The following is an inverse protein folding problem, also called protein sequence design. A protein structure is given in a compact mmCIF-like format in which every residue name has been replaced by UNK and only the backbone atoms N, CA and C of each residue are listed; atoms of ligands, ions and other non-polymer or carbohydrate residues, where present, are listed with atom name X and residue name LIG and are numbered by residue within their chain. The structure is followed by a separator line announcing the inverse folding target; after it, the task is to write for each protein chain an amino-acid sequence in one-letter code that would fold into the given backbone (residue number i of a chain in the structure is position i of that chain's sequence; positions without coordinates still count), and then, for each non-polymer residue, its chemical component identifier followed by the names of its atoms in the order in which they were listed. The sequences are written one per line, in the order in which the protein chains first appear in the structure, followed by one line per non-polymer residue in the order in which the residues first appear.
data_IF_408604065647
#
_entry.id   IF_408604065647
#
_cell.length_a   1.000
_cell.length_b   1.000
_cell.length_c   1.000
_cell.angle_alpha   90.00
_cell.angle_beta   90.00
_cell.angle_gamma   90.00
#
_symmetry.space_group_name_H-M   'P 1'
#
loop_
_entity.id
_entity.type
_entity.pdbx_description
1 polymer ?
#
# COMPACT_ATOMS: atom_id res chain seq x y z
N UNK A 1 58.30 -19.19 14.36
CA UNK A 1 58.17 -18.14 15.67
C UNK A 1 56.85 -17.32 15.36
N UNK A 2 55.89 -16.94 14.57
CA UNK A 2 54.66 -16.22 14.80
C UNK A 2 53.12 -17.63 14.20
N UNK A 3 53.77 -18.47 13.79
CA UNK A 3 52.78 -19.65 13.60
C UNK A 3 52.54 -20.40 14.62
N UNK A 4 53.79 -20.48 15.11
CA UNK A 4 54.01 -21.52 16.97
C UNK A 4 53.21 -20.84 17.69
N UNK A 5 53.18 -19.80 17.89
CA UNK A 5 52.50 -18.48 18.65
C UNK A 5 51.31 -18.90 18.74
N UNK A 6 50.52 -18.54 17.53
CA UNK A 6 49.49 -18.59 17.02
C UNK A 6 48.57 -20.21 17.66
N UNK A 7 49.57 -21.32 16.90
CA UNK A 7 48.84 -22.30 17.49
C UNK A 7 48.34 -22.64 18.88
N UNK A 8 49.60 -22.07 20.00
CA UNK A 8 49.20 -22.70 21.20
C UNK A 8 48.55 -21.43 21.58
N UNK A 9 48.23 -20.25 21.42
CA UNK A 9 47.60 -19.25 22.28
C UNK A 9 46.24 -19.33 21.29
N UNK A 10 46.12 -19.66 20.28
CA UNK A 10 44.56 -19.10 19.20
C UNK A 10 43.48 -19.30 19.60
N UNK A 11 42.87 -20.16 20.72
CA UNK A 11 41.83 -20.16 21.90
C UNK A 11 41.91 -19.12 22.82
N UNK A 12 42.69 -18.82 22.87
CA UNK A 12 42.77 -17.50 23.97
C UNK A 12 42.50 -16.07 22.94
N UNK A 13 43.00 -16.12 21.99
CA UNK A 13 42.92 -15.47 21.13
C UNK A 13 41.54 -14.90 20.20
N UNK A 14 41.00 -16.36 19.83
CA UNK A 14 39.63 -16.40 19.11
C UNK A 14 38.96 -16.18 20.22
N UNK A 15 39.03 -16.39 21.59
CA UNK A 15 37.90 -15.90 22.51
C UNK A 15 38.42 -14.92 23.24
N UNK A 16 38.93 -13.87 23.27
CA UNK A 16 39.49 -12.97 23.31
C UNK A 16 38.51 -11.48 22.42
N UNK A 17 38.76 -12.08 21.38
CA UNK A 17 38.27 -11.29 19.88
C UNK A 17 36.93 -11.28 19.88
N UNK A 18 36.43 -12.41 20.34
CA UNK A 18 34.75 -12.53 20.14
C UNK A 18 34.05 -11.93 21.07
N UNK A 19 35.06 -11.65 22.47
CA UNK A 19 34.12 -11.02 23.29
C UNK A 19 34.38 -9.40 23.60
N UNK A 20 35.94 -8.88 22.88
CA UNK A 20 35.77 -7.51 22.18
C UNK A 20 34.70 -7.03 21.36
N UNK A 21 34.43 -8.30 20.44
CA UNK A 21 33.32 -7.72 19.37
C UNK A 21 32.24 -7.93 19.78
N UNK A 22 31.60 -8.53 20.85
CA UNK A 22 30.45 -8.58 21.88
C UNK A 22 30.11 -7.47 22.06
N UNK A 23 31.78 -7.10 23.14
CA UNK A 23 31.53 -5.72 24.44
C UNK A 23 31.64 -4.60 23.60
N UNK A 24 32.07 -4.21 22.53
CA UNK A 24 32.08 -3.05 21.56
C UNK A 24 30.55 -2.67 20.85
N UNK A 25 29.92 -4.02 20.58
CA UNK A 25 28.20 -3.39 20.41
C UNK A 25 27.51 -3.17 21.35
N UNK A 26 28.21 -3.07 23.11
CA UNK A 26 27.19 -2.40 23.78
C UNK A 26 27.30 -0.59 23.42
N UNK A 27 27.72 -0.39 23.01
CA UNK A 27 28.03 1.33 22.35
C UNK A 27 26.99 1.88 21.65
N UNK A 28 26.37 0.50 20.72
CA UNK A 28 25.29 1.06 20.43
C UNK A 28 23.83 1.51 20.69
N UNK A 29 23.93 1.42 22.43
CA UNK A 29 22.92 1.43 23.25
C UNK A 29 23.51 2.48 24.06
N UNK A 30 21.86 3.25 24.75
CA UNK A 30 22.23 4.08 25.72
C UNK A 30 22.90 3.82 27.15
N UNK A 31 24.17 4.24 27.17
CA UNK A 31 24.84 3.66 28.79
C UNK A 31 23.71 4.00 29.51
N UNK A 32 23.24 2.85 30.27
CA UNK A 32 22.59 2.32 31.75
C UNK A 32 23.01 1.89 32.32
N UNK A 33 22.75 1.93 34.07
CA UNK A 33 23.22 1.01 34.99
C UNK A 33 22.21 -0.73 34.80
N UNK A 34 21.13 -0.37 34.35
CA UNK A 34 20.42 -1.52 33.59
C UNK A 34 21.30 -2.28 32.56
N UNK A 35 21.44 -1.11 31.59
CA UNK A 35 21.87 -1.96 30.45
C UNK A 35 23.51 -2.98 30.91
N UNK A 36 23.91 -2.05 31.69
CA UNK A 36 25.31 -3.24 32.20
C UNK A 36 24.92 -4.14 33.22
N UNK A 37 24.35 -4.12 33.70
CA UNK A 37 23.82 -5.32 34.44
C UNK A 37 23.13 -6.50 33.50
N UNK A 38 22.50 -6.31 32.77
CA UNK A 38 21.86 -7.13 31.76
C UNK A 38 22.69 -7.17 30.01
N UNK A 39 24.68 -6.45 30.31
CA UNK A 39 24.57 -6.30 29.27
C UNK A 39 25.49 -7.75 28.99
N UNK A 40 25.42 -8.59 29.52
CA UNK A 40 26.15 -10.11 29.43
C UNK A 40 24.60 -10.92 28.16
N UNK A 41 23.53 -10.48 28.61
CA UNK A 41 22.29 -11.18 27.60
C UNK A 41 21.91 -10.07 26.43
N UNK A 42 22.48 -8.62 26.66
CA UNK A 42 22.01 -7.58 25.62
C UNK A 42 22.68 -8.18 24.62
N UNK A 43 24.39 -8.39 24.74
CA UNK A 43 25.31 -8.90 23.68
C UNK A 43 25.34 -10.23 23.09
N UNK A 44 24.96 -11.31 23.75
CA UNK A 44 24.67 -12.62 23.59
C UNK A 44 24.39 -12.71 21.92
N UNK A 45 23.59 -12.07 21.81
CA UNK A 45 23.38 -12.12 20.14
C UNK A 45 24.53 -12.42 19.49
N UNK A 46 25.29 -11.03 19.67
CA UNK A 46 26.45 -10.51 18.72
C UNK A 46 27.83 -11.35 19.05
N UNK A 47 27.88 -11.73 20.60
CA UNK A 47 28.45 -12.64 20.93
C UNK A 47 28.55 -14.24 19.85
N UNK A 48 27.80 -14.99 20.06
CA UNK A 48 26.91 -15.81 18.94
C UNK A 48 27.42 -16.25 17.66
N UNK A 49 27.07 -14.87 17.30
CA UNK A 49 27.33 -14.51 15.48
C UNK A 49 29.10 -14.46 15.46
N UNK A 50 29.88 -13.91 16.43
CA UNK A 50 31.01 -13.32 16.00
C UNK A 50 32.09 -14.59 16.25
N UNK A 51 31.51 -15.92 17.30
CA UNK A 51 32.10 -16.73 17.60
C UNK A 51 31.39 -17.75 16.24
N UNK A 52 30.71 -17.61 15.52
CA UNK A 52 30.30 -18.25 14.26
C UNK A 52 31.04 -17.96 12.88
N UNK A 53 31.00 -16.23 12.92
CA UNK A 53 32.06 -16.13 11.67
C UNK A 53 33.00 -15.98 11.96
N UNK A 54 33.76 -15.74 12.83
CA UNK A 54 35.29 -16.69 13.70
C UNK A 54 35.69 -17.60 12.83
N UNK A 55 34.86 -19.01 13.39
CA UNK A 55 35.24 -20.24 13.61
C UNK A 55 34.71 -20.45 11.80
N UNK A 56 33.62 -19.94 11.20
CA UNK A 56 34.24 -20.03 9.88
C UNK A 56 35.04 -19.64 9.27
N UNK A 57 35.53 -18.39 9.15
CA UNK A 57 36.54 -17.70 8.67
C UNK A 57 37.83 -18.91 9.23
N UNK A 58 38.69 -19.11 10.30
CA UNK A 58 39.21 -20.18 10.60
C UNK A 58 39.17 -21.00 9.83
N UNK A 59 37.89 -21.97 9.94
CA UNK A 59 38.24 -23.44 9.13
C UNK A 59 37.96 -23.51 8.04
N UNK A 60 37.32 -22.53 7.27
CA UNK A 60 36.59 -22.37 5.50
C UNK A 60 37.01 -21.08 5.08
N UNK A 61 38.11 -20.11 5.57
CA UNK A 61 38.42 -19.11 4.85
C UNK A 61 37.54 -17.98 5.04
N UNK A 62 38.12 -16.61 4.67
CA UNK A 62 37.17 -15.59 4.93
C UNK A 62 36.09 -15.20 4.31
N UNK A 63 35.76 -16.13 3.36
CA UNK A 63 34.74 -15.72 2.27
C UNK A 63 33.63 -16.40 2.81
N UNK A 64 33.42 -17.07 3.63
CA UNK A 64 32.46 -17.89 4.45
C UNK A 64 31.87 -17.35 5.70
N UNK A 65 33.02 -16.74 6.04
CA UNK A 65 32.63 -15.73 7.56
C UNK A 65 31.97 -14.34 6.86
N UNK A 66 32.64 -13.98 5.86
CA UNK A 66 31.51 -12.63 5.35
C UNK A 66 30.44 -13.24 4.47
N UNK A 67 30.15 -14.29 3.87
CA UNK A 67 28.56 -14.86 3.97
C UNK A 67 28.03 -15.20 4.84
N UNK A 68 28.28 -15.41 5.84
CA UNK A 68 27.42 -15.63 7.12
C UNK A 68 26.71 -14.32 7.80
N UNK A 69 27.97 -13.25 7.36
CA UNK A 69 27.76 -11.72 8.02
C UNK A 69 26.62 -11.03 7.07
N UNK A 70 26.97 -11.26 5.78
CA UNK A 70 25.90 -10.95 4.86
C UNK A 70 24.57 -11.53 5.04
N UNK A 71 24.18 -12.45 5.37
CA UNK A 71 22.92 -13.05 5.56
C UNK A 71 22.57 -13.09 6.46
N UNK A 72 23.03 -13.18 7.88
CA UNK A 72 22.56 -12.36 9.17
C UNK A 72 21.97 -11.13 9.11
N UNK A 73 23.02 -9.51 8.60
CA UNK A 73 22.69 -8.50 7.93
C UNK A 73 21.04 -8.28 7.55
N UNK A 74 21.02 -9.35 6.27
CA UNK A 74 19.37 -8.96 5.64
C UNK A 74 18.66 -9.86 6.41
N UNK A 75 18.69 -11.06 7.11
CA UNK A 75 17.34 -11.39 7.69
C UNK A 75 17.34 -10.51 8.92
N UNK A 76 18.50 -10.20 9.81
CA UNK A 76 18.23 -9.21 11.11
C UNK A 76 18.02 -7.60 11.07
N UNK A 77 18.60 -7.54 9.97
CA UNK A 77 18.62 -5.94 9.51
C UNK A 77 17.45 -5.54 8.66
N UNK A 78 17.92 -6.25 7.24
CA UNK A 78 17.31 -5.26 6.09
C UNK A 78 15.62 -5.76 6.08
N UNK A 79 15.83 -7.19 6.51
CA UNK A 79 13.98 -7.78 5.99
C UNK A 79 13.13 -7.25 7.35
N UNK A 80 13.86 -6.93 8.37
CA UNK A 80 12.95 -6.01 9.28
C UNK A 80 12.91 -4.79 9.23
N UNK A 81 13.62 -3.58 8.31
CA UNK A 81 13.46 -2.69 7.83
C UNK A 81 12.28 -2.23 6.58
N UNK A 82 12.71 -3.04 6.00
CA UNK A 82 11.99 -3.19 5.02
C UNK A 82 10.24 -3.56 5.24
N UNK A 83 10.24 -4.79 5.92
CA UNK A 83 8.90 -5.00 7.15
C UNK A 83 8.24 -3.78 7.46
N UNK A 84 9.22 -3.20 8.14
CA UNK A 84 8.40 -1.90 9.13
C UNK A 84 8.34 -0.50 8.25
N UNK A 85 9.20 -0.50 6.87
CA UNK A 85 9.12 0.51 6.11
C UNK A 85 9.13 0.22 4.31
N UNK A 86 7.59 -0.17 4.03
CA UNK A 86 7.98 -1.12 2.67
C UNK A 86 7.98 0.28 1.84
N UNK A 87 8.11 1.33 2.09
CA UNK A 87 8.29 2.39 1.32
C UNK A 87 9.34 2.32 0.26
N UNK A 88 11.03 1.64 0.74
CA UNK A 88 11.81 1.27 0.15
C UNK A 88 11.86 0.29 -1.33
N UNK A 89 10.79 -0.67 -0.90
CA UNK A 89 10.71 -1.39 -2.04
C UNK A 89 9.54 -1.15 -2.99
N UNK A 90 9.36 0.61 -3.24
CA UNK A 90 7.61 1.36 -4.22
C UNK A 90 6.53 1.26 -3.32
N UNK A 91 7.22 0.42 -2.01
CA UNK A 91 5.16 0.92 -1.71
C UNK A 91 4.95 2.21 -1.49
N UNK A 92 4.41 3.30 -2.11
CA UNK A 92 4.00 4.09 -1.72
C UNK A 92 3.58 4.49 -0.67
N UNK A 93 3.73 5.05 0.90
CA UNK A 93 3.51 5.80 2.10
C UNK A 93 2.84 6.75 1.41
N UNK A 94 1.57 7.09 1.65
CA UNK A 94 0.69 8.23 1.85
C UNK A 94 0.93 7.78 3.32
N UNK A 95 1.25 9.07 4.11
CA UNK A 95 1.48 8.86 5.51
C UNK A 95 0.04 8.33 6.20
N UNK A 96 -1.31 8.31 5.74
CA UNK A 96 -2.43 7.57 6.06
C UNK A 96 -2.62 6.66 5.73
N UNK A 97 -2.48 6.18 4.83
CA UNK A 97 -2.49 4.69 4.30
C UNK A 97 -1.35 3.46 3.79
N UNK A 98 -1.38 2.55 3.57
CA UNK A 98 -0.75 1.52 2.75
C UNK A 98 -1.46 1.68 1.64
N UNK A 99 -0.62 2.07 0.47
CA UNK A 99 -1.44 1.95 -0.87
C UNK A 99 -0.31 0.67 -1.42
N UNK A 100 -1.43 -0.47 -1.88
CA UNK A 100 -0.41 -1.51 -2.84
C UNK A 100 -1.20 -1.27 -4.22
N UNK A 101 -0.02 -1.29 -5.47
CA UNK A 101 -0.37 -1.87 -6.92
C UNK A 101 -1.67 -3.24 -7.09
N UNK A 102 -2.67 -2.95 -7.17
CA UNK A 102 -3.51 -4.45 -7.32
C UNK A 102 -4.16 -4.20 -8.78
N UNK A 103 -4.25 -5.35 -9.60
CA UNK A 103 -4.02 -7.12 -8.70
C UNK A 103 -2.42 -7.06 -8.87
N UNK A 104 -1.65 -8.15 -8.02
CA UNK A 104 -0.46 -8.81 -8.37
C UNK A 104 -0.50 -8.71 -9.46
N UNK A 105 1.08 -8.86 -9.85
CA UNK A 105 1.01 -9.65 -11.43
C UNK A 105 0.97 -10.82 -11.24
N UNK A 106 0.31 -11.84 -12.28
CA UNK A 106 -0.75 -12.86 -12.30
C UNK A 106 -0.03 -13.47 -14.41
N UNK A 107 0.81 -14.44 -14.16
CA UNK A 107 1.18 -15.34 -15.36
C UNK A 107 -0.02 -15.55 -16.06
N UNK A 108 -0.21 -15.36 -17.26
CA UNK A 108 -1.20 -15.46 -17.97
C UNK A 108 -1.59 -17.83 -17.73
N UNK A 109 -2.89 -17.77 -18.27
CA UNK A 109 -3.27 -18.97 -18.26
C UNK A 109 -2.58 -19.83 -19.35
N UNK A 110 -2.31 -21.11 -19.26
CA UNK A 110 -1.61 -21.87 -20.86
C UNK A 110 -2.60 -21.86 -22.11
N UNK A 111 -3.67 -21.89 -21.75
CA UNK A 111 -5.01 -21.74 -22.53
C UNK A 111 -6.06 -21.15 -22.32
N UNK A 112 -6.78 -19.90 -23.00
CA UNK A 112 -7.77 -19.48 -22.39
C UNK A 112 -8.45 -18.89 -23.80
N UNK A 113 -9.85 -18.57 -23.71
CA UNK A 113 -10.58 -17.46 -24.38
C UNK A 113 -11.26 -16.38 -23.63
N UNK A 114 -10.53 -15.51 -24.12
CA UNK A 114 -11.31 -13.90 -23.19
C UNK A 114 -11.82 -13.17 -24.21
N UNK A 115 -13.07 -12.58 -23.73
CA UNK A 115 -13.68 -11.70 -24.88
C UNK A 115 -14.20 -10.38 -23.93
N UNK A 116 -14.35 -9.56 -23.92
CA UNK A 116 -14.03 -8.20 -23.04
C UNK A 116 -14.96 -7.51 -24.20
N UNK A 117 -16.26 -7.21 -24.05
CA UNK A 117 -16.97 -5.72 -25.36
C UNK A 117 -17.88 -4.64 -24.07
N UNK A 118 -17.54 -3.63 -24.81
CA UNK A 118 -18.94 -2.60 -24.51
C UNK A 118 -19.82 -2.80 -24.59
N UNK A 119 -21.32 -3.01 -24.21
CA UNK A 119 -22.54 -3.47 -24.11
C UNK A 119 -23.61 -2.60 -23.56
N UNK A 120 -25.15 -2.72 -23.76
CA UNK A 120 -26.17 -2.69 -23.60
C UNK A 120 -26.12 -2.73 -22.08
N UNK A 121 -27.30 -2.05 -20.80
CA UNK A 121 -27.58 -2.60 -19.90
C UNK A 121 -28.47 -3.82 -20.26
N UNK A 122 -28.54 -5.04 -19.46
CA UNK A 122 -29.54 -6.01 -19.47
C UNK A 122 -30.42 -5.68 -18.44
N UNK A 123 -32.16 -5.90 -18.95
CA UNK A 123 -32.79 -6.04 -17.84
C UNK A 123 -32.65 -7.35 -16.47
N UNK A 124 -31.95 -8.06 -17.02
CA UNK A 124 -31.40 -9.39 -16.09
C UNK A 124 -30.20 -9.66 -15.96
N UNK A 125 -29.51 -9.07 -15.22
CA UNK A 125 -27.84 -9.04 -14.93
C UNK A 125 -27.59 -10.42 -14.41
N UNK A 126 -27.09 -11.29 -15.55
CA UNK A 126 -26.70 -12.58 -15.44
C UNK A 126 -25.00 -13.04 -15.32
N UNK A 127 -24.43 -13.04 -14.08
CA UNK A 127 -23.11 -13.39 -13.89
C UNK A 127 -22.89 -15.14 -13.60
N UNK A 128 -22.02 -15.38 -13.90
CA UNK A 128 -21.68 -16.71 -13.23
C UNK A 128 -19.92 -16.51 -13.22
N UNK A 129 -19.65 -17.33 -11.68
CA UNK A 129 -18.45 -17.21 -11.36
C UNK A 129 -17.29 -18.84 -10.82
N UNK A 130 -17.09 -18.98 -11.60
CA UNK A 130 -15.86 -20.19 -11.08
C UNK A 130 -14.56 -20.10 -12.00
N UNK A 131 -13.86 -20.98 -11.20
CA UNK A 131 -12.30 -21.51 -11.86
C UNK A 131 -12.68 -21.84 -13.18
N UNK A 132 -13.06 -22.21 -14.09
CA UNK A 132 -13.13 -22.75 -15.16
C UNK A 132 -14.04 -21.57 -16.00
N UNK A 133 -14.93 -20.43 -15.55
CA UNK A 133 -15.69 -20.02 -16.56
C UNK A 133 -16.08 -18.88 -15.64
N UNK A 134 -15.54 -17.69 -15.66
CA UNK A 134 -16.22 -16.44 -15.62
C UNK A 134 -17.13 -15.53 -17.28
N UNK A 135 -18.17 -15.27 -16.48
CA UNK A 135 -18.92 -14.68 -17.37
C UNK A 135 -19.93 -13.42 -16.79
N UNK A 136 -20.15 -12.35 -17.31
CA UNK A 136 -20.65 -11.12 -17.04
C UNK A 136 -21.17 -10.86 -18.53
N UNK A 137 -22.62 -10.52 -18.30
CA UNK A 137 -23.86 -9.67 -19.38
C UNK A 137 -23.52 -8.78 -19.04
N UNK A 138 -24.14 -7.79 -19.55
CA UNK A 138 -25.00 -6.38 -19.33
C UNK A 138 -24.42 -5.81 -17.83
N UNK A 139 -23.08 -5.61 -17.11
CA UNK A 139 -23.19 -5.79 -15.85
C UNK A 139 -21.74 -4.28 -16.14
N UNK A 140 -22.77 -2.98 -15.06
CA UNK A 140 -21.96 -2.25 -14.71
C UNK A 140 -20.47 -2.83 -14.58
N UNK A 141 -18.94 -1.73 -15.05
CA UNK A 141 -17.65 -2.00 -14.91
C UNK A 141 -17.43 -1.92 -13.18
N UNK A 142 -18.25 -1.23 -12.34
CA UNK A 142 -18.12 -0.97 -11.26
C UNK A 142 -18.29 -2.32 -10.76
N UNK A 143 -18.97 -2.85 -10.95
CA UNK A 143 -20.05 -4.28 -10.37
C UNK A 143 -19.18 -5.42 -11.06
N UNK A 144 -18.48 -5.42 -12.08
CA UNK A 144 -17.43 -6.28 -12.54
C UNK A 144 -16.56 -6.39 -11.43
N UNK A 145 -15.64 -5.64 -11.49
CA UNK A 145 -14.65 -4.96 -10.40
C UNK A 145 -14.69 -5.22 -9.32
N UNK A 146 -15.92 -5.51 -8.66
CA UNK A 146 -16.49 -5.49 -6.93
C UNK A 146 -16.92 -6.94 -6.86
N UNK A 147 -17.55 -7.76 -8.06
CA UNK A 147 -16.57 -9.02 -7.96
C UNK A 147 -16.04 -10.05 -8.47
N UNK A 148 -14.95 -9.28 -9.22
CA UNK A 148 -13.94 -9.97 -9.49
C UNK A 148 -13.02 -9.65 -8.31
N UNK A 149 -13.12 -8.67 -7.43
CA UNK A 149 -12.11 -8.15 -6.11
C UNK A 149 -12.82 -8.94 -4.79
N UNK A 150 -13.76 -9.54 -4.85
CA UNK A 150 -14.40 -10.00 -3.97
C UNK A 150 -14.66 -8.89 -2.84
N UNK A 151 -15.47 -7.41 -3.28
CA UNK A 151 -15.07 -6.35 -2.67
C UNK A 151 -16.75 -5.90 -2.54
N UNK A 152 -17.04 -4.86 -1.64
CA UNK A 152 -18.15 -4.70 -1.58
C UNK A 152 -18.16 -3.54 -2.73
N UNK A 153 -19.09 -3.48 -3.73
CA UNK A 153 -19.07 -2.01 -4.64
C UNK A 153 -19.09 -0.90 -3.70
N UNK A 154 -19.50 -0.47 -2.60
CA UNK A 154 -19.49 0.42 -1.98
C UNK A 154 -17.62 0.54 -1.50
N UNK A 155 -16.80 -0.27 -1.75
CA UNK A 155 -15.45 0.06 -1.66
C UNK A 155 -14.54 0.14 -2.72
N UNK A 156 -15.00 -0.22 -4.19
CA UNK A 156 -14.29 0.23 -5.20
C UNK A 156 -14.99 1.87 -5.60
N UNK A 157 -13.95 2.29 -5.89
CA UNK A 157 -13.85 4.13 -6.52
C UNK A 157 -13.16 4.12 -7.72
N UNK A 158 -13.65 4.68 -8.97
CA UNK A 158 -13.51 5.13 -9.98
C UNK A 158 -12.95 6.43 -9.62
N UNK A 159 -11.69 6.96 -10.04
CA UNK A 159 -11.40 8.48 -10.40
C UNK A 159 -12.20 8.74 -11.28
N UNK A 160 -12.62 8.69 -12.37
CA UNK A 160 -13.48 9.36 -13.39
C UNK A 160 -15.13 8.19 -13.21
N UNK A 161 -15.83 8.71 -12.61
CA UNK A 161 -17.71 8.02 -12.26
C UNK A 161 -17.90 7.52 -13.95
N UNK A 162 -17.44 8.05 -15.02
CA UNK A 162 -18.15 7.41 -15.91
C UNK A 162 -17.77 5.88 -16.72
N UNK A 163 -16.46 6.11 -16.43
CA UNK A 163 -15.83 4.95 -16.42
C UNK A 163 -16.29 3.47 -15.75
N UNK A 164 -16.80 3.95 -14.35
CA UNK A 164 -17.10 2.84 -13.93
C UNK A 164 -18.62 2.38 -14.38
N UNK A 165 -19.24 3.62 -14.89
CA UNK A 165 -20.99 3.22 -15.40
C UNK A 165 -20.71 2.56 -16.77
N UNK A 166 -19.62 2.73 -17.43
CA UNK A 166 -19.41 1.68 -18.48
C UNK A 166 -20.14 0.15 -18.47
N UNK A 167 -20.70 -0.04 -19.28
CA UNK A 167 -21.66 -1.63 -19.50
C UNK A 167 -20.89 -2.48 -20.34
N UNK A 168 -20.49 -3.80 -19.55
CA UNK A 168 -19.48 -4.55 -19.62
C UNK A 168 -20.01 -5.94 -20.00
N UNK A 169 -19.69 -6.62 -21.42
CA UNK A 169 -19.93 -8.06 -21.33
C UNK A 169 -18.66 -8.79 -21.11
N UNK A 170 -18.00 -9.39 -20.47
CA UNK A 170 -16.85 -10.04 -19.65
C UNK A 170 -17.51 -11.96 -20.18
N UNK A 171 -16.63 -12.86 -20.96
CA UNK A 171 -16.56 -14.04 -21.18
C UNK A 171 -15.07 -14.38 -21.29
N UNK A 172 -15.24 -15.04 -20.10
CA UNK A 172 -13.63 -15.97 -19.63
C UNK A 172 -13.85 -17.91 -19.59
N UNK A 173 -13.34 -18.45 -20.58
CA UNK A 173 -12.96 -19.64 -20.16
C UNK A 173 -12.05 -20.20 -20.27
N UNK A 174 -11.28 -21.36 -19.24
CA UNK A 174 -9.94 -21.53 -18.94
C UNK A 174 -10.11 -23.10 -19.90
N UNK A 175 -9.16 -23.01 -20.90
CA UNK A 175 -9.27 -24.31 -21.82
C UNK A 175 -7.63 -24.89 -21.56
N UNK A 176 -7.15 -24.56 -20.09
CA UNK A 176 -5.79 -25.13 -19.98
C UNK A 176 -6.05 -26.87 -19.52
N UNK A 177 -5.28 -27.82 -20.13
CA UNK A 177 -5.32 -29.49 -19.95
C UNK A 177 -5.02 -29.58 -18.53
N UNK A 178 -5.24 -29.43 -17.90
CA UNK A 178 -4.85 -30.27 -16.43
C UNK A 178 -5.39 -29.30 -14.97
N UNK A 179 -4.66 -28.98 -13.94
CA UNK A 179 -5.25 -28.50 -12.87
C UNK A 179 -5.34 -26.47 -13.18
N UNK A 180 -6.74 -26.48 -13.35
CA UNK A 180 -6.74 -25.17 -13.61
C UNK A 180 -6.85 -24.00 -12.16
N UNK A 181 -6.01 -22.75 -13.10
CA UNK A 181 -5.12 -21.39 -12.00
C UNK A 181 -6.17 -21.57 -10.90
N UNK A 182 -5.81 -21.39 -9.64
CA UNK A 182 -6.48 -20.70 -8.61
C UNK A 182 -7.46 -19.95 -9.00
N UNK A 183 -8.94 -20.05 -8.67
CA UNK A 183 -9.90 -18.89 -8.62
C UNK A 183 -9.64 -17.63 -8.33
N UNK A 184 -8.21 -17.34 -7.23
CA UNK A 184 -7.79 -15.43 -6.84
C UNK A 184 -7.27 -15.34 -7.88
N UNK A 185 -6.39 -16.19 -8.43
CA UNK A 185 -4.94 -15.83 -9.53
C UNK A 185 -6.06 -15.74 -10.74
N UNK A 186 -6.96 -16.46 -10.92
CA UNK A 186 -8.22 -16.37 -12.46
C UNK A 186 -8.83 -14.78 -12.26
N UNK A 187 -9.19 -14.84 -10.99
CA UNK A 187 -9.62 -13.19 -11.13
C UNK A 187 -8.86 -12.30 -11.02
N UNK A 188 -7.80 -12.35 -10.73
CA UNK A 188 -6.41 -11.37 -10.56
C UNK A 188 -6.10 -10.92 -11.99
N UNK A 189 -5.90 -12.25 -13.01
CA UNK A 189 -5.30 -12.18 -14.32
C UNK A 189 -6.80 -11.46 -14.88
N UNK A 190 -8.19 -11.68 -14.74
CA UNK A 190 -9.06 -10.58 -14.96
C UNK A 190 -9.15 -9.02 -15.17
N UNK A 191 -8.86 -9.38 -13.72
CA UNK A 191 -8.70 -7.45 -13.44
C UNK A 191 -7.69 -7.01 -14.28
N UNK A 192 -6.49 -7.57 -14.41
CA UNK A 192 -5.23 -6.80 -14.77
C UNK A 192 -5.22 -7.11 -16.30
N UNK A 193 -6.33 -7.84 -16.74
CA UNK A 193 -6.66 -7.65 -18.56
C UNK A 193 -7.63 -6.50 -18.30
N UNK A 194 -8.89 -6.36 -17.57
CA UNK A 194 -9.80 -4.99 -17.97
C UNK A 194 -8.72 -3.91 -17.81
N UNK A 195 -7.79 -4.26 -16.75
CA UNK A 195 -7.41 -2.74 -16.49
C UNK A 195 -6.23 -2.04 -17.26
N UNK A 196 -5.76 -3.37 -18.11
CA UNK A 196 -4.81 -3.15 -19.45
C UNK A 196 -5.88 -2.68 -20.32
N UNK A 197 -6.69 -3.12 -20.88
CA UNK A 197 -7.72 -2.92 -22.31
C UNK A 197 -8.45 -0.83 -22.11
N UNK A 198 -8.63 -0.88 -21.08
CA UNK A 198 -9.45 0.48 -20.80
C UNK A 198 -8.21 1.42 -20.08
N UNK A 199 -6.60 1.25 -20.25
CA UNK A 199 -4.92 2.10 -19.87
C UNK A 199 -6.02 2.58 -18.60
N UNK A 200 -5.95 1.05 -17.42
CA UNK A 200 -6.23 2.27 -16.08
C UNK A 200 -5.26 1.49 -15.47
N UNK A 201 -4.97 2.21 -13.98
CA UNK A 201 -4.34 1.51 -12.88
C UNK A 201 -5.17 1.20 -11.69
N UNK A 202 -5.01 0.13 -10.74
CA UNK A 202 -5.57 -0.71 -10.09
C UNK A 202 -4.65 -0.14 -8.57
N UNK A 203 -5.05 0.38 -7.28
CA UNK A 203 -4.58 0.84 -6.12
C UNK A 203 -5.38 -0.16 -5.43
N UNK A 204 -4.67 -0.67 -4.14
CA UNK A 204 -5.52 -1.31 -2.68
C UNK A 204 -5.05 -0.07 -1.87
N UNK A 205 -6.01 0.51 -0.81
CA UNK A 205 -5.87 1.26 0.01
C UNK A 205 -6.22 0.38 1.08
N UNK A 206 -5.02 0.37 2.54
CA UNK A 206 -5.40 -0.15 3.53
C UNK A 206 -5.29 1.12 4.20
N UNK A 207 -6.61 1.40 4.95
CA UNK A 207 -6.69 2.74 5.71
C UNK A 207 -6.89 2.02 7.67
N UNK A 208 -5.86 2.51 8.24
CA UNK A 208 -6.27 2.44 9.91
C UNK A 208 -7.73 2.89 10.02
N UNK A 209 -8.48 2.40 11.35
CA UNK A 209 -9.27 3.28 12.00
C UNK A 209 -8.87 4.52 12.92
N UNK A 210 -10.14 5.55 12.51
CA UNK A 210 -9.85 6.75 13.23
C UNK A 210 -9.35 7.52 11.95
N UNK A 211 -8.71 7.33 10.84
CA UNK A 211 -8.43 8.27 9.72
C UNK A 211 -9.56 8.74 9.09
N UNK A 212 -9.43 9.92 8.46
CA UNK A 212 -10.48 10.42 7.23
C UNK A 212 -10.09 10.00 5.87
N UNK A 213 -11.18 9.93 4.74
CA UNK A 213 -10.62 9.32 3.63
C UNK A 213 -11.41 10.80 3.31
N UNK A 214 -10.67 11.06 1.84
CA UNK A 214 -10.97 12.29 0.82
C UNK A 214 -11.54 11.42 -0.19
N UNK A 215 -12.70 11.32 -0.83
CA UNK A 215 -13.07 10.90 -2.20
C UNK A 215 -14.06 11.98 -3.08
N UNK A 216 -13.95 11.99 -4.21
CA UNK A 216 -15.13 12.53 -5.03
C UNK A 216 -16.04 11.85 -4.90
N UNK A 217 -17.23 12.51 -4.39
CA UNK A 217 -18.72 11.78 -4.54
C UNK A 217 -18.61 10.80 -6.54
N UNK A 218 -19.39 9.90 -5.91
CA UNK A 218 -19.57 8.44 -7.28
C UNK A 218 -20.40 9.10 -8.02
N UNK A 219 -21.50 10.28 -7.84
CA UNK A 219 -22.63 10.97 -8.73
C UNK A 219 -22.95 12.04 -8.91
N UNK A 220 -21.76 13.21 -8.92
CA UNK A 220 -22.29 14.39 -9.12
C UNK A 220 -21.12 14.87 -10.23
N UNK A 221 -20.68 15.30 -11.15
CA UNK A 221 -19.94 15.77 -12.20
C UNK A 221 -19.20 17.16 -10.85
N UNK A 222 -17.75 17.10 -10.75
CA UNK A 222 -17.15 18.05 -10.43
C UNK A 222 -17.29 19.63 -10.99
N UNK A 223 -18.40 19.70 -10.41
CA UNK A 223 -18.84 21.41 -10.76
C UNK A 223 -17.97 22.24 -10.78
N UNK A 224 -17.18 23.02 -11.62
CA UNK A 224 -16.08 23.92 -11.36
C UNK A 224 -17.10 25.37 -11.34
N UNK A 225 -17.41 26.16 -10.39
CA UNK A 225 -17.69 27.34 -9.84
C UNK A 225 -18.80 27.87 -9.81
N UNK A 226 -18.40 28.58 -8.76
CA UNK A 226 -19.27 29.80 -7.88
C UNK A 226 -20.12 28.77 -6.60
N UNK A 227 -20.16 29.48 -5.40
CA UNK A 227 -20.76 29.06 -4.21
C UNK A 227 -22.29 29.76 -4.23
N UNK A 228 -23.59 28.91 -5.00
CA UNK A 228 -24.65 29.11 -4.55
C UNK A 228 -25.05 30.12 -3.33
N UNK A 229 -25.67 30.66 -3.28
CA UNK A 229 -26.00 31.96 -2.40
C UNK A 229 -27.03 31.55 -1.63
N UNK A 230 -26.56 30.69 -0.71
CA UNK A 230 -27.68 29.91 0.33
C UNK A 230 -26.84 30.32 1.48
N UNK A 231 -26.85 31.17 1.91
CA UNK A 231 -26.88 31.51 3.95
C UNK A 231 -26.12 30.36 4.48
N UNK A 232 -24.68 30.39 4.23
CA UNK A 232 -23.95 29.72 5.50
C UNK A 232 -23.06 31.11 6.09
N UNK A 233 -23.99 31.22 7.36
CA UNK A 233 -23.15 32.06 8.15
C UNK A 233 -21.73 30.77 8.63
N UNK A 234 -20.83 31.58 8.05
CA UNK A 234 -19.30 31.08 8.61
C UNK A 234 -18.67 31.99 10.27
N UNK A 235 -19.27 31.06 11.13
CA UNK A 235 -18.64 31.35 12.19
C UNK A 235 -16.86 31.27 12.05
N UNK A 236 -16.32 32.64 11.47
CA UNK A 236 -15.02 33.37 11.61
C UNK A 236 -14.10 32.49 10.45
N UNK A 237 -13.36 33.30 9.92
CA UNK A 237 -11.93 33.16 8.89
C UNK A 237 -12.39 32.03 7.96
N UNK A 238 -12.47 31.93 6.30
CA UNK A 238 -11.79 31.34 5.55
C UNK A 238 -10.18 31.18 5.25
N UNK A 239 -10.07 29.88 4.87
CA UNK A 239 -8.45 30.11 4.07
C UNK A 239 -9.05 29.43 2.80
N UNK A 240 -8.28 30.35 2.07
CA UNK A 240 -8.00 30.07 0.37
C UNK A 240 -6.59 29.48 0.49
N UNK A 241 -6.85 28.14 -0.12
CA UNK A 241 -6.00 27.82 -1.23
C UNK A 241 -5.65 27.37 -2.40
N UNK A 242 -4.81 28.20 -3.24
CA UNK A 242 -4.65 28.45 -4.72
C UNK A 242 -4.08 27.90 -5.54
N UNK A 243 -4.82 27.38 -6.59
CA UNK A 243 -4.11 26.53 -7.63
C UNK A 243 -3.25 24.87 -6.75
N UNK A 244 -4.11 23.91 -6.11
CA UNK A 244 -3.77 22.89 -5.62
C UNK A 244 -4.52 21.60 -5.63
N UNK A 245 -3.74 20.74 -6.04
CA UNK A 245 -4.91 19.59 -6.22
C UNK A 245 -5.47 19.25 -5.33
N UNK A 246 -6.78 17.62 -5.87
CA UNK A 246 -6.95 17.47 -4.03
C UNK A 246 -6.01 16.69 -3.03
N UNK A 247 -4.92 16.54 -3.56
CA UNK A 247 -3.61 16.08 -2.49
C UNK A 247 -3.17 16.96 -2.15
N UNK A 248 -2.78 18.36 -2.32
CA UNK A 248 -2.21 19.28 -1.53
C UNK A 248 -3.19 19.68 -0.68
N UNK A 249 -4.41 19.92 -1.44
CA UNK A 249 -5.81 20.31 0.08
C UNK A 249 -5.90 19.30 1.11
N UNK A 250 -5.96 17.78 0.76
CA UNK A 250 -5.75 16.95 1.99
C UNK A 250 -4.56 17.28 2.36
N UNK A 251 -3.40 17.37 2.55
CA UNK A 251 -2.16 17.83 2.87
C UNK A 251 -2.16 19.33 3.70
N UNK A 252 -2.80 19.85 3.29
CA UNK A 252 -3.33 20.88 3.72
C UNK A 252 -4.49 20.88 4.82
N UNK A 253 -5.16 20.43 4.47
CA UNK A 253 -6.32 19.85 5.59
C UNK A 253 -5.69 19.41 7.14
N UNK A 254 -5.28 18.33 6.72
CA UNK A 254 -3.96 17.69 7.75
C UNK A 254 -3.55 18.52 8.75
N UNK A 255 -2.56 19.39 7.94
CA UNK A 255 -1.99 20.42 8.79
C UNK A 255 -3.12 21.98 9.17
N UNK A 256 -4.15 21.85 9.11
CA UNK A 256 -5.17 23.03 9.50
C UNK A 256 -5.86 22.37 10.46
N UNK A 257 -6.28 21.07 10.54
CA UNK A 257 -6.94 20.80 11.10
C UNK A 257 -6.61 19.28 12.54
N UNK A 258 -5.50 19.15 12.20
CA UNK A 258 -4.54 18.13 13.23
C UNK A 258 -5.14 16.88 13.00
N UNK A 259 -5.76 16.93 11.76
CA UNK A 259 -6.40 15.24 11.08
C UNK A 259 -5.75 14.27 10.45
N UNK A 260 -5.80 12.85 10.58
CA UNK A 260 -5.00 12.15 9.57
C UNK A 260 -5.97 11.60 9.09
N UNK A 261 -5.43 12.22 7.04
CA UNK A 261 -6.55 12.09 5.76
C UNK A 261 -5.57 11.27 5.13
N UNK A 262 -6.33 10.60 3.97
CA UNK A 262 -6.03 9.97 3.42
C UNK A 262 -6.80 10.73 2.11
N UNK A 263 -6.46 11.54 1.01
CA UNK A 263 -7.10 11.02 -0.59
C UNK A 263 -6.93 9.99 -1.36
N UNK A 264 -8.00 9.23 -1.25
CA UNK A 264 -8.38 8.46 -2.68
C UNK A 264 -8.16 9.42 -4.48
N UNK A 265 -8.79 10.64 -4.01
CA UNK A 265 -9.27 11.19 -4.86
C UNK A 265 -7.73 11.98 -5.86
N UNK A 266 -7.26 11.68 -6.61
CA UNK A 266 -6.02 12.38 -7.39
C UNK A 266 -6.43 13.06 -8.55
N UNK A 267 -7.29 14.18 -8.79
CA UNK A 267 -7.34 14.95 -9.54
C UNK A 267 -6.06 15.79 -9.88
N UNK A 268 -5.43 15.67 -11.12
CA UNK A 268 -4.23 16.09 -11.24
C UNK A 268 -4.27 18.44 -11.69
N UNK A 269 -5.37 18.13 -11.87
CA UNK A 269 -6.29 19.61 -11.98
C UNK A 269 -6.26 20.36 -11.15
N UNK A 270 -5.99 21.10 -10.90
CA UNK A 270 -5.09 22.69 -10.13
C UNK A 270 -6.84 23.40 -9.57
N UNK A 271 -7.46 23.54 -9.02
CA UNK A 271 -8.26 24.25 -8.12
C UNK A 271 -7.74 25.68 -7.29
N UNK A 272 -8.69 26.44 -6.87
CA UNK A 272 -8.97 27.31 -5.84
C UNK A 272 -9.62 26.65 -4.69
N UNK A 273 -9.33 26.03 -3.83
CA UNK A 273 -10.22 25.60 -2.70
C UNK A 273 -10.66 27.45 -1.63
N UNK A 274 -11.76 27.43 -1.01
CA UNK A 274 -12.01 28.02 0.00
C UNK A 274 -12.94 27.43 1.01
N UNK A 275 -11.78 27.03 2.27
CA UNK A 275 -12.68 26.46 3.36
C UNK A 275 -12.51 26.77 4.47
N UNK A 276 -13.34 26.63 5.45
CA UNK A 276 -13.45 27.33 6.76
C UNK A 276 -12.26 26.93 7.86
N UNK A 277 -12.18 27.57 8.89
CA UNK A 277 -11.06 27.59 9.87
C UNK A 277 -11.47 26.68 10.96
N UNK A 278 -10.86 25.42 11.08
CA UNK A 278 -10.82 25.08 12.72
C UNK A 278 -12.07 24.19 13.10
N UNK A 279 -13.55 24.48 12.02
CA UNK A 279 -14.42 23.57 12.08
C UNK A 279 -14.62 21.97 10.81
N UNK A 280 -14.15 20.95 11.56
CA UNK A 280 -14.77 19.66 10.28
C UNK A 280 -15.40 19.69 9.80
N UNK A 281 -16.61 20.53 10.63
CA UNK A 281 -18.22 19.94 10.62
C UNK A 281 -18.47 21.00 8.85
N UNK A 282 -18.06 21.72 9.16
CA UNK A 282 -18.30 23.01 8.04
C UNK A 282 -17.60 22.78 6.60
N UNK A 283 -16.20 22.36 7.60
CA UNK A 283 -15.03 21.56 6.01
C UNK A 283 -15.66 20.52 5.17
N UNK A 284 -16.78 19.31 6.21
CA UNK A 284 -17.16 18.69 5.60
C UNK A 284 -18.32 18.71 4.34
N UNK A 285 -19.15 19.95 5.01
CA UNK A 285 -20.26 20.56 4.27
C UNK A 285 -19.68 21.03 3.27
N UNK A 286 -18.64 22.01 3.40
CA UNK A 286 -18.15 22.92 2.20
C UNK A 286 -17.65 21.88 1.21
N UNK A 287 -16.56 20.85 1.73
CA UNK A 287 -16.72 20.43 1.13
C UNK A 287 -17.24 19.50 -0.29
N UNK A 288 -17.91 18.89 0.32
CA UNK A 288 -19.42 18.25 0.02
C UNK A 288 -20.21 18.76 -0.84
N UNK A 289 -20.40 20.06 -0.83
CA UNK A 289 -21.48 21.03 -1.45
C UNK A 289 -20.81 21.70 -2.57
N UNK A 290 -19.50 22.50 -2.25
CA UNK A 290 -19.12 23.39 -3.20
C UNK A 290 -18.20 22.56 -4.69
N UNK A 291 -17.30 21.22 -3.80
CA UNK A 291 -16.16 20.73 -4.71
C UNK A 291 -16.95 18.66 -5.07
N UNK A 292 -18.10 18.68 -4.70
CA UNK A 292 -18.35 17.41 -4.86
C UNK A 292 -17.27 16.14 -4.19
N UNK A 293 -16.77 16.53 -3.07
CA UNK A 293 -15.84 15.85 -2.08
C UNK A 293 -16.35 15.41 -0.96
N UNK A 294 -16.52 14.41 -0.78
CA UNK A 294 -16.95 13.72 0.54
C UNK A 294 -15.87 13.55 1.42
N UNK A 295 -15.94 13.71 2.81
CA UNK A 295 -14.37 13.43 3.93
C UNK A 295 -15.08 12.69 4.65
N UNK A 296 -14.95 11.40 4.61
CA UNK A 296 -15.43 10.34 6.07
C UNK A 296 -14.54 9.89 6.89
N UNK A 297 -14.57 9.65 7.87
CA UNK A 297 -13.92 8.94 8.84
C UNK A 297 -14.22 7.74 9.23
N UNK A 298 -13.08 6.81 9.57
CA UNK A 298 -13.05 5.56 9.56
C UNK A 298 -13.84 4.74 11.06
N UNK A 299 -14.57 4.19 11.34
CA UNK A 299 -14.82 3.74 12.23
C UNK A 299 -13.61 2.33 12.27
N UNK A 300 -13.31 1.38 11.39
CA UNK A 300 -12.85 0.65 11.48
C UNK A 300 -11.65 0.47 10.44
N UNK A 301 -10.63 -0.54 10.73
CA UNK A 301 -9.80 -0.77 9.37
C UNK A 301 -10.69 -1.13 8.26
N UNK A 302 -10.47 -0.32 6.74
CA UNK A 302 -10.59 -0.83 6.03
C UNK A 302 -9.85 -0.81 5.12
N UNK A 303 -10.37 -1.32 3.67
CA UNK A 303 -9.60 -1.50 2.19
C UNK A 303 -10.52 -1.19 1.40
N UNK A 304 -9.85 -0.06 0.54
CA UNK A 304 -10.68 0.68 -0.32
C UNK A 304 -10.01 0.38 -2.22
N UNK A 305 -10.70 -0.22 -2.83
CA UNK A 305 -10.16 -0.46 -4.33
C UNK A 305 -10.13 0.71 -4.89
N UNK A 306 -9.35 1.45 -5.32
CA UNK A 306 -9.25 2.91 -6.47
C UNK A 306 -8.71 2.17 -7.67
N UNK A 307 -9.22 2.83 -8.55
CA UNK A 307 -9.01 2.43 -9.93
C UNK A 307 -8.77 3.97 -10.65
N UNK A 308 -7.76 4.19 -11.21
CA UNK A 308 -7.76 5.76 -12.11
C UNK A 308 -6.97 5.21 -13.45
N UNK A 309 -6.89 6.83 -14.00
CA UNK A 309 -6.23 6.47 -15.41
C UNK A 309 -4.94 6.23 -15.32
N UNK A 310 -4.32 5.26 -16.17
CA UNK A 310 -2.53 5.81 -16.47
C UNK A 310 -2.09 6.68 -17.10
N UNK A 311 -0.97 7.21 -16.17
CA UNK A 311 -0.53 8.52 -17.27
C UNK A 311 0.24 8.12 -18.45
#
# INVERSE_FOLDING_TARGET
MIEEQWHKNYLIVFCITALVFGGVHILNYKLTLSLLIFSPLVVAPQLFLGVNIGYLRVRYGFGWGLLLHIVHNIVFAVIPIVLINPAILGFSSNKNALVLGYPPEVAAPVAYHLRIEEGRESIFNTYKLSPEEILFEGTKMKAVFSRLANADSAKVFFEEPAIGRKILNVKFLNESQGTPMSYTKTRHFLIGRLLKKYNLKGELFIIPAGNWILTCKQYSEIIPGLPDKGNIKAKSGNITVKDATISDLAEKIESLYHVRITSLANNREEHTFIIPKNDIMALREVLSRNYGLDMNKTETKTTRFYISSRE
#
